data_IF_120963066894
#
_entry.id   IF_120963066894
#
_cell.length_a   1.000
_cell.length_b   1.000
_cell.length_c   1.000
_cell.angle_alpha   90.00
_cell.angle_beta   90.00
_cell.angle_gamma   90.00
#
_symmetry.space_group_name_H-M   'P 1'
#
loop_
_entity.id
_entity.type
_entity.pdbx_description
1 polymer ?
#
# COMPACT_ATOMS: atom_id res chain seq x y z
N UNK A 1 -4.76 -32.08 -7.34
CA UNK A 1 -3.45 -31.97 -6.43
C UNK A 1 -4.30 -31.05 -4.98
N UNK A 2 -3.99 -32.05 -3.77
CA UNK A 2 -4.31 -31.27 -2.75
C UNK A 2 -3.68 -29.82 -2.33
N UNK A 3 -4.10 -28.57 -2.14
CA UNK A 3 -4.32 -27.49 -1.58
C UNK A 3 -4.18 -27.38 -0.10
N UNK A 4 -3.44 -26.43 0.02
CA UNK A 4 -3.47 -26.07 1.82
C UNK A 4 -4.56 -25.35 1.59
N UNK A 5 -5.48 -25.42 2.90
CA UNK A 5 -6.64 -25.06 3.46
C UNK A 5 -6.13 -24.33 4.37
N UNK A 6 -7.20 -22.84 5.05
CA UNK A 6 -6.97 -21.81 5.88
C UNK A 6 -7.64 -22.69 7.06
N UNK A 7 -6.80 -22.47 8.21
CA UNK A 7 -7.57 -23.32 9.06
C UNK A 7 -8.90 -23.01 9.47
N UNK A 8 -9.89 -23.50 9.99
CA UNK A 8 -11.43 -23.18 10.55
C UNK A 8 -11.25 -21.92 11.31
N UNK A 9 -12.19 -21.00 11.10
CA UNK A 9 -12.16 -19.69 11.76
C UNK A 9 -13.46 -19.89 12.24
N UNK A 10 -13.97 -19.49 13.70
CA UNK A 10 -15.15 -19.03 14.38
C UNK A 10 -15.43 -17.83 14.64
N UNK A 11 -16.55 -17.53 14.33
CA UNK A 11 -16.92 -16.03 14.02
C UNK A 11 -18.37 -16.02 14.66
N UNK A 12 -18.54 -14.60 15.16
CA UNK A 12 -20.19 -14.27 15.65
C UNK A 12 -21.13 -14.74 14.44
N UNK A 13 -22.56 -14.78 14.94
CA UNK A 13 -23.12 -14.92 13.65
C UNK A 13 -23.87 -13.72 12.75
N UNK A 14 -23.88 -13.26 13.79
CA UNK A 14 -23.67 -11.47 13.17
C UNK A 14 -22.89 -11.29 12.30
N UNK A 15 -21.69 -11.52 12.47
CA UNK A 15 -20.58 -10.61 11.81
C UNK A 15 -20.16 -11.47 10.32
N UNK A 16 -20.98 -12.81 10.64
CA UNK A 16 -20.86 -13.64 9.34
C UNK A 16 -22.03 -13.52 8.21
N UNK A 17 -23.29 -13.00 8.76
CA UNK A 17 -24.62 -12.26 8.21
C UNK A 17 -23.72 -11.14 7.52
N UNK A 18 -23.79 -10.24 8.44
CA UNK A 18 -22.81 -9.09 7.49
C UNK A 18 -22.03 -8.96 6.45
N UNK A 19 -20.95 -10.12 6.79
CA UNK A 19 -20.14 -10.85 5.79
C UNK A 19 -20.95 -11.39 4.25
N UNK A 20 -21.66 -12.19 4.52
CA UNK A 20 -22.36 -12.25 3.37
C UNK A 20 -23.74 -10.93 3.03
N UNK A 21 -24.24 -10.25 3.45
CA UNK A 21 -24.37 -9.42 3.18
C UNK A 21 -23.62 -8.19 1.87
N UNK A 22 -22.05 -8.38 2.21
CA UNK A 22 -21.42 -7.68 1.73
C UNK A 22 -20.94 -8.01 0.30
N UNK A 23 -21.42 -10.07 -0.38
CA UNK A 23 -20.78 -10.06 -1.41
C UNK A 23 -21.38 -9.61 -2.68
N UNK A 24 -20.12 -9.55 -3.62
CA UNK A 24 -20.35 -9.47 -4.97
C UNK A 24 -21.51 -10.91 -5.22
N UNK A 25 -21.87 -10.28 -6.93
CA UNK A 25 -22.82 -11.55 -7.70
C UNK A 25 -21.36 -12.51 -7.79
N UNK A 26 -22.24 -13.72 -7.40
CA UNK A 26 -21.47 -14.86 -7.49
C UNK A 26 -20.01 -14.93 -7.11
N UNK A 27 -19.88 -14.29 -6.13
CA UNK A 27 -18.35 -14.53 -4.99
C UNK A 27 -19.30 -15.46 -3.68
N UNK A 28 -18.30 -16.05 -3.54
CA UNK A 28 -18.71 -16.88 -2.23
C UNK A 28 -17.78 -16.61 -1.08
N UNK A 29 -18.90 -17.08 0.45
CA UNK A 29 -17.64 -16.39 0.64
C UNK A 29 -15.91 -16.51 1.10
N UNK A 30 -15.95 -17.75 0.76
CA UNK A 30 -14.50 -18.12 0.78
C UNK A 30 -13.82 -17.90 0.20
N UNK A 31 -14.43 -17.14 -1.56
CA UNK A 31 -13.39 -16.15 -2.03
C UNK A 31 -12.98 -14.78 -1.20
N UNK A 32 -14.07 -14.50 -1.00
CA UNK A 32 -13.87 -12.96 -0.17
C UNK A 32 -12.87 -12.99 0.99
N UNK A 33 -13.28 -14.44 2.07
CA UNK A 33 -11.59 -14.33 2.86
C UNK A 33 -10.49 -14.58 2.00
N UNK A 34 -10.23 -15.45 1.16
CA UNK A 34 -9.32 -15.48 0.65
C UNK A 34 -8.32 -14.53 -0.25
N UNK A 35 -9.09 -13.34 -0.70
CA UNK A 35 -8.77 -12.38 -0.93
C UNK A 35 -8.45 -11.31 -0.36
N UNK A 36 -9.23 -11.18 0.91
CA UNK A 36 -9.01 -10.20 1.89
C UNK A 36 -7.34 -10.57 2.60
N UNK A 37 -7.36 -12.01 2.90
CA UNK A 37 -6.35 -12.41 3.40
C UNK A 37 -4.44 -12.58 2.86
N UNK A 38 -4.99 -12.75 0.91
CA UNK A 38 -4.11 -12.38 0.37
C UNK A 38 -3.44 -10.82 0.19
N UNK A 39 -4.66 -9.85 0.01
CA UNK A 39 -4.32 -8.25 0.20
C UNK A 39 -3.64 -7.98 1.36
N UNK A 40 -4.07 -8.48 2.49
CA UNK A 40 -3.50 -8.28 4.01
C UNK A 40 -2.15 -8.83 3.86
N UNK A 41 -2.00 -9.71 3.47
CA UNK A 41 -0.41 -10.70 3.35
C UNK A 41 0.50 -9.67 2.47
N UNK A 42 -0.08 -9.02 1.42
CA UNK A 42 0.69 -8.36 0.17
C UNK A 42 1.03 -7.09 0.95
N UNK A 43 0.05 -6.62 1.73
CA UNK A 43 0.37 -5.27 2.42
C UNK A 43 1.25 -5.63 3.38
N UNK A 44 1.11 -6.45 4.35
CA UNK A 44 2.63 -6.74 5.24
C UNK A 44 3.80 -7.00 4.97
N UNK A 45 3.95 -7.34 3.59
CA UNK A 45 4.86 -7.64 2.62
C UNK A 45 5.80 -6.69 2.03
N UNK A 46 4.98 -5.51 1.90
CA UNK A 46 4.91 -4.41 1.06
C UNK A 46 5.80 -3.06 2.48
N UNK A 47 5.02 -3.22 3.50
CA UNK A 47 5.20 -2.24 4.61
C UNK A 47 6.48 -2.88 4.82
N UNK A 48 6.63 -3.82 5.46
CA UNK A 48 8.03 -4.62 5.91
C UNK A 48 9.26 -4.70 5.57
N UNK A 49 9.03 -4.47 3.69
CA UNK A 49 9.90 -4.14 2.82
C UNK A 49 10.55 -2.75 2.48
N UNK A 50 9.14 -1.46 2.65
CA UNK A 50 9.50 -0.70 2.58
C UNK A 50 10.28 -0.27 3.92
N UNK A 51 10.15 -0.48 5.22
CA UNK A 51 11.22 0.10 6.51
C UNK A 51 12.56 -0.27 5.70
N UNK A 52 12.84 -2.08 5.38
CA UNK A 52 13.95 -2.18 5.20
C UNK A 52 14.93 -1.74 4.72
N UNK A 53 13.86 -1.25 3.44
CA UNK A 53 14.94 -0.15 2.30
C UNK A 53 14.84 1.32 3.27
N UNK A 54 14.13 1.66 3.79
CA UNK A 54 14.40 3.52 4.24
C UNK A 54 15.31 3.20 4.86
N UNK A 55 15.46 2.24 6.00
CA UNK A 55 16.84 1.82 7.06
C UNK A 55 17.90 1.83 6.37
N UNK A 56 18.27 0.57 5.48
CA UNK A 56 19.07 0.69 4.57
C UNK A 56 19.82 1.72 3.61
N UNK A 57 18.69 2.65 3.18
CA UNK A 57 18.88 3.71 2.16
C UNK A 57 19.95 4.97 3.41
N UNK A 58 18.96 5.10 4.60
CA UNK A 58 19.65 5.99 5.95
C UNK A 58 21.17 5.55 6.27
N UNK A 59 21.56 4.23 6.09
CA UNK A 59 22.85 4.00 6.53
C UNK A 59 23.21 4.21 6.02
N UNK A 60 23.25 3.95 4.69
CA UNK A 60 23.88 4.17 3.20
C UNK A 60 24.37 5.98 3.23
N UNK A 61 23.43 6.77 3.44
CA UNK A 61 23.48 8.18 3.43
C UNK A 61 24.38 8.48 4.23
N UNK A 62 24.57 8.00 5.31
CA UNK A 62 25.10 7.83 6.62
C UNK A 62 26.80 7.81 6.50
N UNK A 63 26.87 6.40 5.70
CA UNK A 63 27.81 6.24 5.30
C UNK A 63 29.11 7.37 4.15
N UNK A 64 27.96 7.72 3.40
CA UNK A 64 28.76 8.02 2.18
C UNK A 64 28.46 10.00 2.12
N UNK A 65 27.97 10.46 3.12
CA UNK A 65 28.07 11.54 3.74
C UNK A 65 26.86 12.43 2.24
N UNK A 66 26.22 11.75 1.78
CA UNK A 66 25.52 12.63 0.56
C UNK A 66 24.39 12.86 0.70
N UNK A 67 24.29 13.37 2.23
CA UNK A 67 22.18 13.56 2.96
C UNK A 67 22.47 14.94 2.41
N UNK A 68 20.78 15.35 2.11
CA UNK A 68 20.83 16.69 1.54
C UNK A 68 20.04 17.21 2.70
N UNK A 69 19.80 18.77 3.33
CA UNK A 69 18.80 18.76 4.22
C UNK A 69 17.38 19.26 3.15
N UNK A 70 16.23 18.85 4.23
CA UNK A 70 14.64 18.81 4.37
C UNK A 70 14.36 19.54 2.99
N UNK A 71 15.01 21.35 3.55
CA UNK A 71 14.55 22.26 3.15
C UNK A 71 14.75 22.35 1.43
N UNK A 72 15.89 22.09 1.61
CA UNK A 72 16.61 22.18 0.02
C UNK A 72 15.21 21.30 -1.04
N UNK A 73 15.23 19.98 -0.20
CA UNK A 73 13.90 18.94 -0.67
C UNK A 73 12.91 19.70 -1.17
N UNK A 74 11.95 20.34 -0.14
CA UNK A 74 11.04 21.21 -0.16
C UNK A 74 10.78 22.28 -1.37
N UNK A 75 12.42 22.66 -1.02
CA UNK A 75 12.03 23.89 -1.94
C UNK A 75 12.13 23.48 -3.98
N UNK A 76 13.03 22.30 -4.00
CA UNK A 76 12.83 21.58 -5.49
C UNK A 76 11.62 21.25 -5.77
N UNK A 77 10.67 20.58 -4.69
CA UNK A 77 9.12 19.85 -4.98
C UNK A 77 8.54 21.11 -5.34
N UNK A 78 8.57 22.39 -4.49
CA UNK A 78 7.73 23.53 -4.86
C UNK A 78 7.24 24.14 -5.99
N UNK A 79 8.98 23.54 -6.68
CA UNK A 79 9.14 24.92 -7.62
C UNK A 79 8.92 23.70 -8.93
N UNK A 80 9.02 22.45 -8.68
CA UNK A 80 8.32 21.09 -10.00
C UNK A 80 7.01 21.65 -10.12
N UNK A 81 6.52 21.87 -8.99
CA UNK A 81 4.78 21.54 -8.46
C UNK A 81 3.95 23.22 -9.39
N UNK A 82 5.18 24.12 -9.36
CA UNK A 82 4.72 25.36 -9.76
C UNK A 82 4.83 25.30 -11.11
N UNK A 83 5.87 24.82 -12.31
CA UNK A 83 6.41 24.76 -13.10
C UNK A 83 5.15 23.77 -13.53
N UNK A 84 5.05 22.68 -12.81
CA UNK A 84 3.41 21.57 -13.73
C UNK A 84 2.53 22.26 -14.13
N UNK A 85 2.12 23.25 -12.90
CA UNK A 85 0.30 23.92 -12.72
C UNK A 85 0.75 25.04 -13.93
N UNK A 86 1.66 25.63 -14.39
CA UNK A 86 1.72 26.56 -15.53
C UNK A 86 1.88 26.10 -16.64
N UNK A 87 2.20 24.82 -17.02
CA UNK A 87 2.47 23.87 -18.03
C UNK A 87 0.66 23.14 -18.23
N UNK A 88 0.48 23.10 -17.62
CA UNK A 88 -1.54 22.38 -17.60
C UNK A 88 -2.19 23.96 -17.97
N UNK A 89 -1.60 24.75 -17.32
CA UNK A 89 -2.81 26.13 -18.01
C UNK A 89 -2.03 26.11 -19.51
N UNK A 90 -1.21 26.16 -20.07
CA UNK A 90 -1.28 26.79 -21.45
C UNK A 90 -1.34 25.44 -22.13
N UNK A 91 -1.72 24.43 -21.90
CA UNK A 91 -2.26 23.52 -22.59
C UNK A 91 -3.75 23.07 -22.56
N UNK A 92 -4.41 23.86 -21.71
CA UNK A 92 -5.79 23.95 -21.75
C UNK A 92 -6.39 25.37 -21.94
N UNK A 93 -5.49 26.33 -22.76
CA UNK A 93 -6.24 27.54 -23.15
C UNK A 93 -5.64 27.83 -24.72
#
# INVERSE_FOLDING_TARGET
MKTATLPPIRVAPDFRLELEGVLEQGESLSQFVENAVRTTVAKRKNQAEFIRRGIAAIEATKRDGSGIPAAVVIADLEARLVAARQAKTQRGG
#
